data_IF_204000242671
#
_entry.id   IF_204000242671
#
_cell.length_a   1.000
_cell.length_b   1.000
_cell.length_c   1.000
_cell.angle_alpha   90.00
_cell.angle_beta   90.00
_cell.angle_gamma   90.00
#
_symmetry.space_group_name_H-M   'P 1'
#
loop_
_entity.id
_entity.type
_entity.pdbx_description
1 polymer ?
#
# COMPACT_ATOMS: atom_id res chain seq x y z
N UNK A 1 -18.17 10.39 -6.32
CA UNK A 1 -17.15 10.46 -4.88
C UNK A 1 -16.14 9.06 -5.23
N UNK A 2 -15.01 8.76 -4.52
CA UNK A 2 -14.41 7.84 -4.69
C UNK A 2 -14.49 7.02 -3.19
N UNK A 3 -15.21 6.15 -3.25
CA UNK A 3 -15.20 5.15 -2.06
C UNK A 3 -14.18 5.25 -1.00
N UNK A 4 -14.33 5.51 0.30
CA UNK A 4 -13.31 5.15 1.28
C UNK A 4 -13.28 3.77 1.54
N UNK A 5 -11.87 3.56 1.92
CA UNK A 5 -11.79 2.09 2.18
C UNK A 5 -10.62 1.78 2.78
N UNK A 6 -10.98 1.28 4.42
CA UNK A 6 -9.97 0.48 5.47
C UNK A 6 -9.29 -0.71 5.31
N UNK A 7 -8.17 -0.20 5.20
CA UNK A 7 -7.11 -1.69 5.15
C UNK A 7 -5.90 -1.71 5.85
N UNK A 8 -5.30 -2.73 6.32
CA UNK A 8 -4.18 -2.82 6.66
C UNK A 8 -3.43 -4.14 6.50
N UNK A 9 -1.84 -4.24 6.49
CA UNK A 9 -1.12 -5.86 6.55
C UNK A 9 -0.96 -6.33 8.22
N UNK A 10 -1.64 -7.48 8.40
CA UNK A 10 -1.44 -8.52 9.19
C UNK A 10 -0.26 -9.77 8.90
N UNK A 11 0.18 -10.13 9.76
CA UNK A 11 1.03 -11.22 9.92
C UNK A 11 2.35 -11.32 10.79
N UNK A 12 2.65 -12.37 11.23
CA UNK A 12 3.93 -12.70 12.06
C UNK A 12 5.44 -11.72 11.29
N UNK A 13 6.46 -11.46 12.70
CA UNK A 13 7.58 -10.90 12.53
C UNK A 13 8.18 -10.58 11.43
N UNK A 14 8.97 -9.71 10.58
CA UNK A 14 10.10 -10.04 9.20
C UNK A 14 8.84 -10.64 8.07
N UNK A 15 8.09 -10.79 7.94
CA UNK A 15 7.52 -11.18 6.67
C UNK A 15 7.07 -10.42 5.97
N UNK A 16 8.36 -8.75 5.90
CA UNK A 16 7.58 -7.78 5.00
C UNK A 16 6.40 -7.28 4.91
N UNK A 17 5.40 -7.10 6.21
CA UNK A 17 4.22 -6.35 5.87
C UNK A 17 4.50 -4.83 5.98
N UNK A 18 5.81 -4.07 6.50
CA UNK A 18 6.33 -2.65 6.15
C UNK A 18 6.80 -2.76 5.04
N UNK A 19 7.43 -3.60 4.11
CA UNK A 19 7.98 -3.06 2.99
C UNK A 19 7.08 -3.28 1.83
N UNK A 20 5.99 -4.46 2.39
CA UNK A 20 4.45 -4.55 1.14
C UNK A 20 3.75 -2.99 1.55
N UNK A 21 3.75 -2.39 2.33
CA UNK A 21 2.74 -0.81 2.78
C UNK A 21 3.67 -0.03 1.67
N UNK A 22 5.33 0.16 2.04
CA UNK A 22 5.79 1.12 1.45
C UNK A 22 5.97 0.81 -0.42
N UNK A 23 5.85 -0.69 -1.02
CA UNK A 23 5.74 -0.73 -2.12
C UNK A 23 3.98 -0.74 -2.86
N UNK A 24 3.11 -0.89 -2.20
CA UNK A 24 1.37 -0.54 -2.32
C UNK A 24 1.68 1.17 -2.86
N UNK A 25 2.41 1.78 -1.76
CA UNK A 25 2.17 3.47 -1.63
C UNK A 25 3.37 4.17 -3.46
N UNK A 26 4.63 3.25 -3.07
CA UNK A 26 5.53 3.96 -4.71
C UNK A 26 4.81 3.16 -6.11
N UNK A 27 4.10 2.10 -5.82
CA UNK A 27 3.76 1.36 -7.06
C UNK A 27 2.35 2.19 -7.73
N UNK A 28 1.54 2.89 -7.21
CA UNK A 28 0.13 2.91 -7.03
C UNK A 28 0.38 4.33 -7.16
N UNK A 29 0.98 5.30 -6.73
CA UNK A 29 1.76 6.90 -7.07
C UNK A 29 2.60 6.72 -8.55
N UNK A 30 3.58 5.66 -8.40
CA UNK A 30 4.05 5.79 -10.02
C UNK A 30 3.27 5.20 -11.48
N UNK A 31 2.30 4.33 -10.88
CA UNK A 31 1.30 3.77 -12.36
C UNK A 31 -0.06 4.82 -12.47
N UNK A 32 -0.50 5.65 -11.15
CA UNK A 32 -1.68 5.43 -11.26
C UNK A 32 -1.62 7.39 -11.12
N UNK A 33 -0.64 7.90 -9.96
CA UNK A 33 -0.45 9.14 -9.83
C UNK A 33 -0.04 10.10 -10.94
N UNK A 34 -1.11 11.10 -10.87
CA UNK A 34 -0.75 12.26 -11.75
C UNK A 34 0.55 12.77 -12.08
N UNK A 35 0.70 13.61 -13.68
CA UNK A 35 2.18 14.52 -13.67
C UNK A 35 1.79 15.83 -12.92
#
# INVERSE_FOLDING_TARGET
>A
TKPHVNVGTIGHVDHGKTTLTAAIATVLAAKFGGA
#
